data_IF_847556061373
#
_entry.id   IF_847556061373
#
_cell.length_a   1.000
_cell.length_b   1.000
_cell.length_c   1.000
_cell.angle_alpha   90.00
_cell.angle_beta   90.00
_cell.angle_gamma   90.00
#
_symmetry.space_group_name_H-M   'P 1'
#
loop_
_entity.id
_entity.type
_entity.pdbx_description
1 polymer ?
#
# COMPACT_ATOMS: atom_id res chain seq x y z
N UNK A 1 -26.73 0.43 21.81
CA UNK A 1 -25.58 0.27 20.90
C UNK A 1 -25.29 0.25 19.69
N UNK A 2 -26.58 0.93 19.00
CA UNK A 2 -26.26 1.52 17.42
C UNK A 2 -25.78 2.90 17.41
N UNK A 3 -26.21 4.01 18.48
CA UNK A 3 -25.28 5.48 18.50
C UNK A 3 -23.60 5.84 18.39
N UNK A 4 -23.34 4.64 18.43
CA UNK A 4 -22.09 4.91 18.44
C UNK A 4 -21.30 4.14 17.04
N UNK A 5 -22.00 3.33 16.51
CA UNK A 5 -21.13 2.66 15.39
C UNK A 5 -21.95 4.05 14.30
N UNK A 6 -22.68 4.68 14.06
CA UNK A 6 -22.78 6.16 12.82
C UNK A 6 -21.94 7.30 13.29
N UNK A 7 -21.73 7.61 14.39
CA UNK A 7 -20.59 8.87 14.92
C UNK A 7 -19.67 8.43 14.97
N UNK A 8 -18.85 7.15 15.17
CA UNK A 8 -17.43 6.55 14.44
C UNK A 8 -17.32 6.39 13.01
N UNK A 9 -18.35 5.89 12.63
CA UNK A 9 -18.68 5.66 10.19
C UNK A 9 -18.62 7.42 10.21
N UNK A 10 -19.18 8.18 10.88
CA UNK A 10 -18.85 9.85 10.64
C UNK A 10 -17.51 10.57 10.38
N UNK A 11 -16.50 9.77 11.43
CA UNK A 11 -15.70 10.66 12.28
C UNK A 11 -14.41 9.89 10.96
N UNK A 12 -14.67 8.58 10.57
CA UNK A 12 -13.75 8.35 9.54
C UNK A 12 -14.13 8.75 8.18
N UNK A 13 -15.36 9.37 7.75
CA UNK A 13 -15.18 9.38 6.93
C UNK A 13 -15.09 11.15 6.85
N UNK A 14 -15.25 12.03 7.71
CA UNK A 14 -14.48 13.62 7.80
C UNK A 14 -12.93 13.16 8.26
N UNK A 15 -12.51 12.45 8.77
CA UNK A 15 -11.09 12.00 8.60
C UNK A 15 -10.48 11.71 7.11
N UNK A 16 -11.52 11.14 6.00
CA UNK A 16 -10.67 10.53 5.36
C UNK A 16 -10.79 12.03 4.37
N UNK A 17 -11.60 12.61 4.53
CA UNK A 17 -12.37 14.04 3.60
C UNK A 17 -11.39 14.72 4.27
N UNK A 18 -10.86 15.55 5.41
CA UNK A 18 -9.52 16.42 5.92
C UNK A 18 -8.56 15.98 5.12
N UNK A 19 -8.11 14.76 5.43
CA UNK A 19 -7.01 14.13 4.53
C UNK A 19 -6.62 14.57 3.47
N UNK A 20 -7.33 14.57 2.51
CA UNK A 20 -8.22 14.94 0.61
C UNK A 20 -7.53 16.37 0.41
N UNK A 21 -7.95 16.89 1.25
CA UNK A 21 -7.90 19.02 1.45
C UNK A 21 -6.89 19.61 1.79
N UNK A 22 -6.07 18.66 2.65
CA UNK A 22 -4.65 19.41 3.25
C UNK A 22 -3.72 18.86 2.35
N UNK A 23 -4.26 18.21 0.69
CA UNK A 23 -2.92 17.62 -0.77
C UNK A 23 -2.45 18.60 -1.27
N UNK A 24 -3.26 20.00 -1.47
CA UNK A 24 -2.93 21.03 -2.52
C UNK A 24 -1.57 21.54 -2.06
N UNK A 25 -1.69 21.79 -0.85
CA UNK A 25 -0.39 22.93 -0.29
C UNK A 25 0.78 22.16 0.26
N UNK A 26 1.12 20.86 -0.59
CA UNK A 26 1.99 20.30 -0.10
C UNK A 26 3.24 20.41 -1.43
N UNK A 27 5.23 20.75 -0.80
CA UNK A 27 5.71 20.30 -1.52
C UNK A 27 5.56 19.55 -2.57
N UNK A 28 6.65 19.61 -3.62
CA UNK A 28 6.61 18.56 -4.22
C UNK A 28 7.97 17.52 -4.01
N UNK A 29 9.14 17.89 -2.81
CA UNK A 29 9.28 16.84 -2.06
C UNK A 29 8.66 16.26 -1.39
N UNK A 30 7.69 16.84 -0.61
CA UNK A 30 7.03 16.12 0.41
C UNK A 30 6.10 15.04 -0.19
N UNK A 31 5.47 15.32 -1.21
CA UNK A 31 4.80 14.49 -2.05
C UNK A 31 5.74 13.12 -2.43
N UNK A 32 6.95 13.59 -2.87
CA UNK A 32 7.53 12.08 -3.17
C UNK A 32 8.04 11.72 -2.18
N UNK A 33 8.50 12.56 -0.49
CA UNK A 33 8.84 11.59 0.89
C UNK A 33 7.30 10.34 0.93
N UNK A 34 6.63 10.85 0.79
CA UNK A 34 5.05 10.10 0.95
C UNK A 34 4.55 8.94 0.22
N UNK A 35 4.73 9.03 -1.02
CA UNK A 35 5.00 7.98 -1.97
C UNK A 35 6.10 7.46 -1.65
N UNK A 36 7.20 7.25 -1.40
CA UNK A 36 7.90 6.68 -0.66
C UNK A 36 7.36 5.79 0.55
N UNK A 37 7.24 6.14 1.48
CA UNK A 37 6.12 5.90 2.60
C UNK A 37 5.51 5.01 2.31
N UNK A 38 4.49 5.11 1.30
CA UNK A 38 3.26 4.46 0.62
C UNK A 38 4.37 3.16 -0.12
N UNK A 39 4.89 3.19 -0.76
CA UNK A 39 5.31 2.33 -1.45
C UNK A 39 6.09 1.36 -0.16
N UNK A 40 6.49 1.71 0.37
CA UNK A 40 7.52 0.76 2.23
C UNK A 40 5.95 -0.05 2.32
N UNK A 41 5.35 0.74 3.07
CA UNK A 41 4.07 0.25 3.36
C UNK A 41 3.42 -1.12 2.60
N UNK A 42 3.00 -0.78 1.36
CA UNK A 42 2.66 -1.67 0.18
C UNK A 42 3.68 -2.92 0.68
N UNK A 43 4.87 -2.77 0.36
CA UNK A 43 5.45 -3.83 0.02
C UNK A 43 5.83 -4.89 1.38
N UNK A 44 5.62 -4.04 2.61
CA UNK A 44 5.30 -5.14 3.91
C UNK A 44 4.01 -6.03 3.29
N UNK A 45 3.06 -5.30 3.28
CA UNK A 45 1.71 -6.13 3.05
C UNK A 45 2.09 -6.65 1.94
N UNK A 46 2.74 -6.90 0.65
CA UNK A 46 2.94 -7.96 -0.07
C UNK A 46 3.73 -8.93 0.70
N UNK A 47 4.77 -8.60 1.21
CA UNK A 47 5.34 -10.08 2.45
C UNK A 47 3.88 -10.44 3.15
N UNK A 48 3.22 -10.05 3.59
CA UNK A 48 2.27 -10.73 4.21
C UNK A 48 1.53 -11.67 3.21
N UNK A 49 1.06 -11.37 2.45
CA UNK A 49 0.35 -11.78 1.82
C UNK A 49 0.75 -12.87 0.92
N UNK A 50 2.18 -12.78 0.70
CA UNK A 50 3.28 -13.50 0.02
C UNK A 50 3.14 -14.70 1.07
N UNK A 51 3.49 -14.45 2.19
CA UNK A 51 3.51 -15.65 3.29
C UNK A 51 2.41 -16.39 3.68
N UNK A 52 0.97 -15.62 3.86
CA UNK A 52 -0.42 -16.41 3.52
C UNK A 52 -0.59 -17.24 2.16
N UNK A 53 0.26 -17.03 1.06
CA UNK A 53 0.24 -17.35 -0.14
C UNK A 53 0.43 -19.05 -0.26
N UNK A 54 1.83 -18.50 0.12
CA UNK A 54 2.93 -20.02 0.62
C UNK A 54 2.12 -20.98 1.61
N UNK A 55 1.59 -20.25 2.20
CA UNK A 55 0.96 -21.51 3.36
C UNK A 55 0.13 -22.21 2.87
N UNK A 56 -1.18 -21.35 2.17
CA UNK A 56 -2.00 -22.04 1.33
C UNK A 56 -1.38 -23.32 0.29
N UNK A 57 -0.23 -23.45 -0.29
CA UNK A 57 -0.29 -23.71 -1.35
C UNK A 57 0.82 -24.71 -1.14
N UNK A 58 1.32 -24.32 0.17
CA UNK A 58 2.09 -25.38 0.72
C UNK A 58 1.91 -27.55 0.62
N UNK A 59 0.54 -27.11 0.26
CA UNK A 59 0.02 -28.58 0.12
C UNK A 59 0.16 -29.55 -1.62
N UNK A 60 0.31 -28.45 -2.21
CA UNK A 60 0.87 -28.58 -3.68
C UNK A 60 2.27 -29.28 -3.42
N UNK A 61 2.19 -30.92 -3.69
CA UNK A 61 3.45 -31.43 -3.77
C UNK A 61 4.49 -30.84 -5.50
N UNK A 62 4.29 -30.85 -6.04
CA UNK A 62 4.75 -30.04 -7.21
C UNK A 62 5.19 -29.13 -6.87
N UNK A 63 4.28 -28.15 -6.04
CA UNK A 63 4.12 -26.53 -6.00
C UNK A 63 5.71 -26.34 -5.12
N UNK A 64 5.81 -27.36 -3.95
CA UNK A 64 6.71 -27.61 -2.65
C UNK A 64 7.86 -28.08 -3.10
N UNK A 65 7.80 -29.16 -4.26
CA UNK A 65 9.41 -29.83 -4.87
C UNK A 65 9.87 -29.01 -6.04
N UNK A 66 9.16 -27.85 -6.73
CA UNK A 66 9.81 -27.62 -8.31
C UNK A 66 9.77 -26.02 -8.37
N UNK A 67 8.23 -25.38 -7.72
CA UNK A 67 8.48 -23.88 -7.80
C UNK A 67 8.39 -23.19 -6.53
N UNK A 68 8.81 -23.71 -5.40
CA UNK A 68 8.80 -22.99 -4.12
C UNK A 68 10.36 -22.01 -4.26
N UNK A 69 11.29 -23.01 -4.32
CA UNK A 69 12.52 -22.28 -4.49
C UNK A 69 12.89 -21.22 -4.91
N UNK A 70 12.93 -21.49 -6.59
CA UNK A 70 12.28 -20.60 -7.63
C UNK A 70 12.09 -19.39 -7.62
N UNK A 71 10.57 -19.86 -7.01
CA UNK A 71 10.00 -18.83 -6.77
C UNK A 71 10.14 -17.51 -5.55
N UNK A 72 10.53 -18.27 -4.20
CA UNK A 72 11.17 -17.54 -3.29
C UNK A 72 11.80 -16.86 -3.38
N UNK A 73 13.10 -17.53 -4.36
CA UNK A 73 14.90 -16.50 -4.62
C UNK A 73 13.95 -15.25 -5.46
N UNK A 74 13.05 -15.36 -6.70
CA UNK A 74 12.58 -14.42 -7.00
C UNK A 74 12.04 -13.34 -6.69
N UNK A 75 11.08 -13.71 -5.89
CA UNK A 75 10.05 -12.71 -5.00
C UNK A 75 11.12 -11.88 -4.48
N UNK A 76 12.12 -12.23 -3.95
CA UNK A 76 13.25 -12.36 -2.82
C UNK A 76 13.93 -10.90 -3.35
N UNK A 77 14.18 -10.98 -4.79
CA UNK A 77 15.47 -10.51 -5.69
C UNK A 77 14.44 -9.16 -5.85
N UNK A 78 13.09 -9.61 -6.08
CA UNK A 78 12.54 -8.44 -6.33
C UNK A 78 11.94 -7.05 -5.31
N UNK A 79 11.92 -7.80 -4.06
CA UNK A 79 11.99 -7.02 -2.93
C UNK A 79 13.02 -6.08 -2.73
N UNK A 80 14.18 -6.82 -2.64
CA UNK A 80 15.52 -6.10 -2.29
C UNK A 80 15.47 -5.48 -3.40
N UNK A 81 15.40 -5.16 -4.64
CA UNK A 81 15.17 -4.22 -5.98
C UNK A 81 14.50 -3.34 -5.53
N UNK A 82 13.09 -3.53 -4.81
CA UNK A 82 12.34 -2.34 -4.65
C UNK A 82 12.45 -1.66 -3.11
N UNK A 83 12.88 -1.99 -2.42
CA UNK A 83 13.60 -1.78 -1.07
C UNK A 83 14.98 -0.89 -1.48
N UNK A 84 15.86 -1.31 -2.38
CA UNK A 84 16.86 -0.32 -2.88
C UNK A 84 16.20 1.04 -3.53
N UNK A 85 15.51 0.92 -4.43
CA UNK A 85 15.12 1.44 -4.96
C UNK A 85 14.07 2.72 -3.97
N UNK A 86 13.45 2.16 -2.76
CA UNK A 86 13.14 3.14 -2.24
C UNK A 86 13.80 4.14 -0.86
N UNK A 87 15.01 3.47 -0.34
CA UNK A 87 16.04 3.59 0.37
C UNK A 87 17.34 4.30 -0.32
N UNK A 88 17.55 4.30 -1.41
CA UNK A 88 18.68 4.99 -2.04
C UNK A 88 18.24 6.84 -1.54
N UNK A 89 19.43 7.31 -1.14
CA UNK A 89 19.26 8.61 -0.95
C UNK A 89 19.40 9.48 -2.13
N UNK A 90 17.98 10.22 -2.52
CA UNK A 90 17.68 10.06 -3.48
C UNK A 90 18.14 12.01 -3.13
N UNK A 91 18.84 12.41 -4.09
CA UNK A 91 19.74 13.96 -4.77
C UNK A 91 18.57 14.91 -4.99
N UNK A 92 18.68 16.57 -3.99
CA UNK A 92 17.52 17.08 -4.65
C UNK A 92 17.23 17.09 -6.06
N UNK A 93 18.10 17.43 -6.58
CA UNK A 93 18.48 17.43 -8.32
C UNK A 93 17.17 16.05 -8.76
N UNK A 94 17.37 14.80 -8.48
CA UNK A 94 16.58 13.65 -8.79
C UNK A 94 15.36 13.95 -8.07
N UNK A 95 14.85 14.65 -7.01
CA UNK A 95 13.97 14.58 -6.93
C UNK A 95 12.96 15.81 -7.21
N UNK A 96 13.88 16.83 -8.31
CA UNK A 96 13.21 18.04 -8.61
C UNK A 96 12.61 17.55 -9.83
N UNK A 97 13.77 16.16 -10.54
CA UNK A 97 13.20 15.93 -11.71
C UNK A 97 12.32 14.91 -11.65
N UNK A 98 11.65 14.64 -10.70
CA UNK A 98 10.53 13.36 -10.44
C UNK A 98 9.13 14.01 -11.27
N UNK A 99 8.74 12.95 -11.68
CA UNK A 99 7.30 13.64 -12.13
C UNK A 99 6.64 13.58 -11.11
N UNK A 100 5.75 14.75 -11.36
CA UNK A 100 4.34 15.17 -10.37
C UNK A 100 3.30 13.94 -10.63
N UNK A 101 3.21 13.24 -12.06
CA UNK A 101 2.37 12.38 -12.33
C UNK A 101 2.43 10.70 -11.17
N UNK A 102 4.02 10.53 -10.66
CA UNK A 102 3.72 9.55 -9.89
C UNK A 102 3.34 9.41 -8.51
N UNK A 103 3.11 10.79 -7.84
CA UNK A 103 2.62 10.79 -6.65
C UNK A 103 1.35 10.56 -6.84
N UNK A 104 0.57 11.14 -7.95
CA UNK A 104 -0.87 11.24 -8.38
C UNK A 104 -1.28 9.63 -8.80
N UNK A 105 -0.54 8.73 -8.89
CA UNK A 105 -0.57 7.39 -9.60
C UNK A 105 -0.71 6.56 -8.08
N UNK A 106 0.06 7.16 -7.10
CA UNK A 106 -0.06 6.56 -5.92
C UNK A 106 -1.35 6.84 -4.98
N UNK A 107 -1.61 7.77 -5.48
CA UNK A 107 -2.89 8.78 -4.71
C UNK A 107 -4.20 7.76 -5.29
N UNK A 108 -4.11 7.80 -6.67
CA UNK A 108 -5.21 7.11 -7.17
C UNK A 108 -5.23 5.50 -6.35
N UNK A 109 -4.18 4.45 -6.69
CA UNK A 109 -4.29 3.27 -5.88
C UNK A 109 -4.66 3.65 -4.40
N UNK A 110 -4.21 4.32 -3.66
CA UNK A 110 -4.81 4.66 -2.43
C UNK A 110 -6.14 4.97 -2.35
N UNK A 111 -7.05 6.07 -2.76
CA UNK A 111 -8.23 5.93 -3.04
C UNK A 111 -9.07 4.82 -3.65
N UNK A 112 -8.94 4.00 -4.58
CA UNK A 112 -9.28 2.37 -4.81
C UNK A 112 -8.93 1.92 -3.60
N UNK A 113 -8.11 1.74 -3.07
CA UNK A 113 -8.23 0.91 -1.57
C UNK A 113 -8.70 1.41 -0.50
N UNK A 114 -9.34 2.39 -0.13
CA UNK A 114 -9.83 3.25 0.77
C UNK A 114 -11.43 2.76 0.26
N UNK A 115 -12.34 2.81 -0.98
CA UNK A 115 -12.97 2.44 -1.63
C UNK A 115 -13.29 0.43 -1.27
N UNK A 116 -12.26 0.19 -1.57
CA UNK A 116 -12.67 -1.36 -0.90
C UNK A 116 -12.52 -1.64 0.57
N UNK A 117 -11.36 -1.00 1.24
CA UNK A 117 -12.15 -0.71 2.66
C UNK A 117 -13.55 -0.24 2.82
N UNK A 118 -14.28 0.85 2.45
CA UNK A 118 -14.96 1.11 3.08
C UNK A 118 -16.33 0.06 2.63
N UNK A 119 -16.26 -0.79 1.30
CA UNK A 119 -17.13 -1.59 0.78
C UNK A 119 -16.78 -2.91 1.87
N UNK A 120 -15.31 -3.38 3.03
CA UNK A 120 -15.53 -4.18 3.60
C UNK A 120 -16.24 -3.84 4.86
N UNK A 121 -15.89 -2.66 4.92
CA UNK A 121 -16.63 -2.24 6.40
C UNK A 121 -17.87 -2.19 6.51
N UNK A 122 -18.42 -1.35 5.03
CA UNK A 122 -20.10 -1.58 4.90
C UNK A 122 -20.36 -3.01 5.21
N UNK A 123 -19.99 -4.57 4.51
CA UNK A 123 -20.34 -5.40 4.96
C UNK A 123 -20.22 -6.52 6.24
N UNK A 124 -19.39 -5.89 6.83
CA UNK A 124 -18.99 -6.51 8.03
C UNK A 124 -19.67 -5.72 8.76
N UNK A 125 -20.61 -4.26 8.89
CA UNK A 125 -20.87 -3.39 10.17
C UNK A 125 -22.94 -3.39 9.63
N UNK A 126 -23.40 -4.50 8.22
CA UNK A 126 -24.50 -4.46 8.34
C UNK A 126 -24.72 -5.89 8.37
N UNK A 127 -23.94 -6.47 9.30
CA UNK A 127 -24.24 -8.08 9.89
C UNK A 127 -24.34 -7.66 11.10
#
# INVERSE_FOLDING_TARGET
MSYYRESERQRAYELVGQSIGMESDISKQEKVQRAIEFAKDELVELDQELQKFMEKVRHLHVFDALIRHPFEAHVDSLKQQAIYLLEKDYTQEELDQMPEHVFDTVVVVQKKRVEVLKAIARTYLNQ
#
